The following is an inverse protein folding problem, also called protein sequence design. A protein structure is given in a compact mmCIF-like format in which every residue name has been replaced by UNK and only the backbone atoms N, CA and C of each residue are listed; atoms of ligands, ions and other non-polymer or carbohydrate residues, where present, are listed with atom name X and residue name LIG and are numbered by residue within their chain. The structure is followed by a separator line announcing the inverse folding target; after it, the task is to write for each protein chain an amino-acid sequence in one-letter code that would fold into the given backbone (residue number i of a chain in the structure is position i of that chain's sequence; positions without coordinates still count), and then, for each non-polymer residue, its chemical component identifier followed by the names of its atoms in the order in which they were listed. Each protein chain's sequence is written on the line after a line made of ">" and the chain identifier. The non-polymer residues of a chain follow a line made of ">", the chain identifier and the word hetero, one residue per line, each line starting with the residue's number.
data_IF_422574627812
#
_entry.id   IF_422574627812
#
_cell.length_a   1.000
_cell.length_b   1.000
_cell.length_c   1.000
_cell.angle_alpha   90.00
_cell.angle_beta   90.00
_cell.angle_gamma   90.00
#
_symmetry.space_group_name_H-M   'P 1'
#
loop_
_entity.id
_entity.type
_entity.pdbx_description
1 polymer ?
#
# COMPACT_ATOMS: atom_id res chain seq x y z
N UNK A 1 -0.85 0.79 -4.43
CA UNK A 1 -1.40 -0.60 -5.28
C UNK A 1 0.33 -1.13 -4.32
N UNK A 2 0.27 -2.16 -3.82
CA UNK A 2 1.25 -2.75 -2.91
C UNK A 2 1.90 -4.26 -3.32
N UNK A 3 1.14 -4.66 -5.08
CA UNK A 3 1.93 -5.50 -5.40
C UNK A 3 1.11 -5.67 -6.88
N UNK A 4 2.79 -6.32 -7.48
CA UNK A 4 2.03 -6.27 -8.81
C UNK A 4 2.03 -7.98 -9.39
N UNK A 5 1.04 -8.47 -9.69
CA UNK A 5 1.60 -10.15 -10.14
C UNK A 5 0.60 -10.44 -11.92
N UNK A 6 0.71 -12.03 -11.78
CA UNK A 6 -0.17 -11.93 -13.26
C UNK A 6 -1.10 -11.85 -13.11
N UNK A 7 -1.78 -11.16 -13.97
CA UNK A 7 -3.26 -11.14 -14.75
C UNK A 7 -3.73 -9.46 -14.37
N UNK A 8 -2.72 -8.66 -13.74
CA UNK A 8 -2.89 -6.98 -13.64
C UNK A 8 -2.59 -6.43 -14.90
N UNK A 9 -3.30 -5.45 -14.60
CA UNK A 9 -2.61 -4.65 -16.18
C UNK A 9 -2.86 -2.85 -15.71
N UNK A 10 -2.15 -2.16 -16.64
CA UNK A 10 -2.03 -0.69 -16.57
C UNK A 10 -0.73 -0.20 -16.64
N UNK A 11 -0.46 0.85 -16.08
CA UNK A 11 0.65 2.20 -16.21
C UNK A 11 1.77 1.46 -15.40
N UNK A 12 1.34 0.93 -13.81
CA UNK A 12 2.42 0.29 -13.19
C UNK A 12 2.72 -0.70 -14.12
N UNK A 13 2.31 -1.50 -14.37
CA UNK A 13 2.44 -2.89 -15.58
C UNK A 13 3.86 -2.39 -16.11
N UNK A 14 3.55 -1.54 -16.80
CA UNK A 14 4.44 -1.02 -18.06
C UNK A 14 5.20 -0.64 -17.32
N UNK A 15 5.32 0.10 -16.78
CA UNK A 15 6.55 0.56 -16.02
C UNK A 15 7.72 -0.48 -15.65
N UNK A 16 6.75 -1.36 -15.06
CA UNK A 16 7.74 -2.80 -14.58
C UNK A 16 8.51 -3.40 -15.62
N UNK A 17 7.54 -3.49 -16.59
CA UNK A 17 8.07 -4.29 -18.04
C UNK A 17 9.41 -3.53 -18.47
N UNK A 18 8.88 -2.58 -18.62
CA UNK A 18 10.17 -0.62 -19.12
C UNK A 18 11.29 -1.28 -18.64
N UNK A 19 11.58 -2.09 -16.98
CA UNK A 19 12.83 -2.19 -16.17
C UNK A 19 13.03 -3.71 -16.55
N UNK A 20 12.06 -4.34 -16.71
CA UNK A 20 12.32 -5.59 -16.99
C UNK A 20 12.89 -5.91 -18.13
N UNK A 21 12.98 -4.92 -19.13
CA UNK A 21 13.51 -5.21 -20.51
C UNK A 21 12.72 -6.10 -21.46
N UNK A 22 11.39 -5.74 -21.16
CA UNK A 22 10.28 -7.09 -22.06
C UNK A 22 9.83 -5.75 -22.44
N UNK A 23 8.46 -6.23 -23.21
CA UNK A 23 7.47 -6.10 -24.16
C UNK A 23 6.62 -4.98 -23.28
N UNK A 24 6.75 -3.90 -23.04
CA UNK A 24 5.73 -3.08 -22.49
C UNK A 24 4.69 -2.75 -22.60
N UNK A 25 3.71 -3.64 -22.68
CA UNK A 25 2.24 -3.71 -23.14
C UNK A 25 1.28 -3.11 -22.09
N UNK A 26 1.85 -2.91 -20.75
CA UNK A 26 1.11 -2.80 -19.30
C UNK A 26 0.13 -3.97 -19.15
N UNK A 27 0.06 -5.52 -19.97
CA UNK A 27 -0.64 -6.78 -19.81
C UNK A 27 0.73 -7.72 -18.30
N UNK A 28 0.49 -8.17 -17.29
CA UNK A 28 1.31 -8.84 -16.63
C UNK A 28 0.71 -10.29 -16.86
N UNK A 29 1.72 -10.66 -18.31
CA UNK A 29 1.48 -11.94 -18.65
C UNK A 29 2.19 -13.10 -18.13
N UNK A 30 2.30 -14.41 -19.16
CA UNK A 30 3.33 -15.23 -18.66
C UNK A 30 4.71 -14.85 -18.74
N UNK A 31 4.81 -13.62 -19.95
CA UNK A 31 6.68 -13.64 -20.19
C UNK A 31 7.32 -12.53 -18.99
N UNK A 32 6.26 -11.74 -18.56
CA UNK A 32 6.16 -10.70 -17.71
C UNK A 32 7.16 -11.17 -15.64
N UNK A 33 5.97 -12.45 -15.89
CA UNK A 33 6.23 -13.67 -15.07
C UNK A 33 7.56 -14.35 -14.01
N UNK A 34 7.97 -14.59 -16.13
CA UNK A 34 9.32 -15.29 -15.79
C UNK A 34 10.24 -13.98 -15.74
N UNK A 35 10.35 -12.90 -16.40
CA UNK A 35 11.46 -12.22 -16.27
C UNK A 35 11.69 -11.64 -14.90
N UNK A 36 10.31 -11.03 -14.28
CA UNK A 36 10.63 -11.09 -12.70
C UNK A 36 11.15 -11.72 -11.99
N UNK A 37 10.72 -13.05 -12.21
CA UNK A 37 11.40 -14.50 -11.43
C UNK A 37 12.81 -14.57 -11.80
N UNK A 38 13.27 -14.38 -13.22
CA UNK A 38 14.59 -13.98 -13.26
C UNK A 38 15.72 -13.10 -12.69
N UNK A 39 14.75 -11.57 -12.51
CA UNK A 39 15.28 -10.56 -11.82
C UNK A 39 15.71 -10.84 -10.15
N UNK A 40 14.23 -11.66 -9.53
CA UNK A 40 14.23 -11.83 -8.52
C UNK A 40 15.45 -12.40 -8.25
N UNK A 41 15.67 -13.83 -8.48
CA UNK A 41 16.91 -14.68 -8.60
C UNK A 41 18.42 -13.92 -8.83
N UNK A 42 17.97 -12.89 -9.83
CA UNK A 42 19.44 -12.10 -9.87
C UNK A 42 19.41 -11.39 -8.59
N UNK A 43 18.80 -10.69 -7.91
CA UNK A 43 18.99 -10.07 -7.07
C UNK A 43 18.70 -10.65 -5.56
N UNK A 44 18.83 -11.81 -5.49
CA UNK A 44 18.37 -12.46 -4.06
C UNK A 44 17.45 -11.99 -3.62
N UNK A 45 16.31 -12.12 -4.18
CA UNK A 45 15.19 -11.62 -3.66
C UNK A 45 13.86 -12.99 -3.58
N UNK A 46 13.13 -12.84 -3.48
CA UNK A 46 11.63 -14.19 -3.06
C UNK A 46 11.62 -13.91 -3.97
N UNK A 47 11.84 -15.28 -5.04
CA UNK A 47 11.64 -15.45 -6.26
C UNK A 47 10.08 -16.04 -6.25
N UNK A 48 9.14 -15.31 -6.65
CA UNK A 48 7.60 -15.55 -6.34
C UNK A 48 6.62 -15.34 -7.54
N UNK A 49 7.34 -14.23 -8.41
CA UNK A 49 6.71 -13.52 -9.47
C UNK A 49 6.02 -12.78 -8.96
N UNK A 50 5.91 -11.88 -8.20
CA UNK A 50 5.39 -10.77 -7.44
C UNK A 50 5.78 -10.08 -7.23
N UNK A 51 6.06 -8.90 -7.54
CA UNK A 51 6.41 -7.48 -7.66
C UNK A 51 6.30 -6.47 -6.58
N UNK A 52 6.82 -6.98 -5.18
CA UNK A 52 6.18 -6.16 -3.73
C UNK A 52 7.33 -4.97 -3.72
N UNK A 53 7.43 -4.29 -2.64
CA UNK A 53 8.03 -3.28 -2.21
C UNK A 53 9.43 -3.55 -2.43
N UNK A 54 9.62 -4.50 -1.96
CA UNK A 54 11.47 -4.91 -1.61
C UNK A 54 12.15 -5.04 -3.48
N UNK A 55 11.10 -5.76 -4.19
CA UNK A 55 10.87 -5.54 -5.29
C UNK A 55 11.31 -4.41 -6.56
N UNK A 56 10.40 -3.50 -6.15
CA UNK A 56 10.14 -1.71 -6.83
C UNK A 56 11.43 -1.29 -5.97
N UNK A 57 11.62 -1.34 -5.23
CA UNK A 57 12.90 -0.39 -4.77
C UNK A 57 14.50 -1.43 -5.42
N UNK A 58 14.31 -2.25 -5.58
CA UNK A 58 15.77 -2.76 -6.08
C UNK A 58 15.49 -2.29 -7.82
N UNK A 59 14.45 -2.57 -8.28
CA UNK A 59 14.25 -2.13 -9.44
C UNK A 59 14.47 -0.89 -9.79
N UNK A 60 14.35 0.32 -8.71
CA UNK A 60 14.15 1.97 -9.16
C UNK A 60 13.16 2.55 -9.01
N UNK A 61 12.12 1.59 -8.74
CA UNK A 61 10.71 1.89 -8.91
C UNK A 61 10.12 2.16 -7.88
N UNK A 62 10.63 3.53 -6.93
CA UNK A 62 9.87 3.53 -5.58
C UNK A 62 8.55 4.43 -5.61
N UNK A 63 8.10 5.11 -6.59
CA UNK A 63 6.58 5.66 -7.02
C UNK A 63 5.87 4.38 -6.78
N UNK A 64 6.18 2.88 -6.64
CA UNK A 64 5.28 1.95 -6.83
C UNK A 64 5.16 1.38 -5.53
N UNK A 65 5.98 1.84 -4.56
CA UNK A 65 5.90 1.28 -2.99
C UNK A 65 4.88 1.16 -2.17
N UNK A 66 4.49 0.80 -1.76
CA UNK A 66 2.69 0.99 -0.29
C UNK A 66 2.72 0.23 0.64
N UNK A 67 3.41 0.34 1.57
CA UNK A 67 3.46 -0.42 2.97
C UNK A 67 2.62 -0.15 3.80
N UNK A 68 1.69 -1.68 4.21
CA UNK A 68 -0.05 -1.44 4.86
C UNK A 68 0.34 -2.70 5.34
N UNK A 69 -0.91 -2.80 6.28
CA UNK A 69 -0.82 -4.22 7.52
C UNK A 69 -0.61 -5.40 6.49
N UNK A 70 0.17 -6.39 6.87
CA UNK A 70 0.53 -7.37 5.38
C UNK A 70 1.65 -7.25 4.88
N UNK A 71 1.57 -6.22 4.52
CA UNK A 71 3.56 -6.28 3.43
C UNK A 71 4.45 -6.43 4.76
N UNK A 72 5.73 -7.18 4.16
CA UNK A 72 6.92 -7.85 5.14
C UNK A 72 8.07 -7.32 3.63
N UNK A 73 8.69 -7.54 4.55
CA UNK A 73 10.42 -7.37 3.96
C UNK A 73 11.21 -6.01 4.74
N UNK A 74 12.49 -6.00 3.44
CA UNK A 74 13.54 -5.27 4.20
C UNK A 74 12.72 -3.62 4.08
N UNK A 75 12.07 -3.30 3.13
CA UNK A 75 11.51 -2.12 3.06
C UNK A 75 10.65 -1.78 4.14
N UNK A 76 9.87 -2.78 4.60
CA UNK A 76 8.81 -2.67 6.08
C UNK A 76 10.12 -2.11 7.22
N UNK A 77 11.31 -2.93 7.42
CA UNK A 77 12.00 -2.55 8.59
C UNK A 77 12.89 -1.80 8.58
N UNK A 78 12.96 -1.32 7.69
CA UNK A 78 13.80 0.33 7.35
C UNK A 78 12.90 1.50 7.79
N UNK A 79 11.51 1.30 7.07
CA UNK A 79 10.44 1.66 7.50
C UNK A 79 10.29 1.99 8.83
N UNK A 80 10.33 1.00 9.76
CA UNK A 80 10.53 0.92 11.76
C UNK A 80 11.44 1.26 11.82
N UNK A 81 12.58 1.35 11.38
CA UNK A 81 13.70 1.70 12.02
C UNK A 81 13.82 3.65 11.88
N UNK A 82 12.97 3.88 10.62
CA UNK A 82 13.33 5.78 10.44
C UNK A 82 12.02 6.12 11.76
N UNK A 83 10.69 4.96 12.40
CA UNK A 83 9.86 5.38 13.08
C UNK A 83 10.82 4.95 14.47
N UNK A 84 11.57 4.77 14.54
CA UNK A 84 12.37 4.10 16.11
C UNK A 84 11.14 2.81 16.68
N UNK A 85 10.50 2.04 16.02
CA UNK A 85 9.81 1.19 16.90
C UNK A 85 10.82 -0.11 16.32
N UNK A 86 10.01 -0.91 17.04
CA UNK A 86 10.61 -2.64 16.90
C UNK A 86 10.92 -2.90 15.06
N UNK A 87 11.60 -3.56 14.39
CA UNK A 87 12.10 -3.30 13.43
C UNK A 87 12.62 -4.86 13.16
N UNK A 88 11.07 -5.54 12.85
CA UNK A 88 11.03 -7.04 12.83
C UNK A 88 10.71 -7.43 11.12
N UNK A 89 10.20 -6.38 10.56
CA UNK A 89 10.19 -6.54 9.48
C UNK A 89 8.66 -6.77 8.48
N UNK A 90 7.57 -6.90 9.68
CA UNK A 90 6.33 -7.11 9.34
C UNK A 90 5.31 -5.73 9.71
N UNK A 91 4.50 -5.13 8.53
CA UNK A 91 3.16 -4.25 9.04
C UNK A 91 2.84 -5.00 9.36
N UNK A 92 2.67 -5.04 10.68
CA UNK A 92 1.52 -5.34 12.37
C UNK A 92 0.35 -4.01 12.32
N UNK A 93 -0.53 -4.04 13.34
CA UNK A 93 -1.32 -3.08 13.70
C UNK A 93 -0.42 -2.22 14.73
N UNK A 94 0.84 -2.39 15.67
CA UNK A 94 1.44 -1.36 15.64
C UNK A 94 2.05 -0.81 14.98
N UNK A 95 2.87 -1.40 13.85
CA UNK A 95 3.66 -0.51 12.90
C UNK A 95 2.48 0.17 12.09
N UNK A 96 1.10 0.31 11.86
CA UNK A 96 0.28 1.05 11.34
C UNK A 96 0.37 1.98 12.41
N UNK A 97 0.10 1.60 14.02
CA UNK A 97 -0.37 3.02 14.42
C UNK A 97 0.98 3.88 14.90
N UNK A 98 2.00 3.51 14.44
CA UNK A 98 2.95 4.35 14.36
C UNK A 98 3.28 5.22 13.13
N UNK A 99 2.81 4.48 11.97
CA UNK A 99 2.89 5.62 10.92
C UNK A 99 1.75 6.46 10.99
N UNK A 100 0.60 6.17 11.64
CA UNK A 100 -0.67 6.88 11.33
C UNK A 100 0.09 8.42 12.92
N UNK A 101 0.49 7.67 13.70
CA UNK A 101 0.83 9.33 14.34
C UNK A 101 2.16 10.11 13.59
N UNK A 102 3.07 9.08 13.20
CA UNK A 102 4.30 9.92 12.38
C UNK A 102 3.36 11.03 10.86
N UNK A 103 2.33 10.45 10.56
CA UNK A 103 1.90 11.06 9.00
C UNK A 103 1.03 12.03 10.30
N UNK A 104 0.23 12.07 11.50
CA UNK A 104 -0.70 12.97 11.82
C UNK A 104 0.80 14.02 12.42
N UNK A 105 1.93 14.10 12.69
CA UNK A 105 2.92 14.75 13.09
C UNK A 105 3.75 15.54 11.85
N UNK A 106 3.56 15.11 10.67
CA UNK A 106 3.88 15.59 9.49
C UNK A 106 3.19 16.22 8.42
N UNK A 107 1.75 16.35 9.31
CA UNK A 107 1.14 17.14 7.91
C UNK A 107 0.13 16.47 6.99
N UNK A 108 0.73 15.29 6.69
CA UNK A 108 0.17 14.31 5.76
C UNK A 108 -0.69 13.62 6.13
N UNK A 109 -1.90 12.98 4.82
CA UNK A 109 -2.95 12.45 5.20
C UNK A 109 -2.74 11.19 6.41
N UNK A 110 -3.55 10.83 7.57
CA UNK A 110 -3.77 10.26 8.28
C UNK A 110 -4.43 8.87 7.96
N UNK A 111 -3.78 7.82 6.92
CA UNK A 111 -4.93 6.90 6.46
C UNK A 111 -4.00 4.87 7.17
N UNK A 112 -2.95 5.41 7.76
CA UNK A 112 -1.96 3.88 8.19
C UNK A 112 -1.08 3.14 7.42
N UNK A 113 -0.85 4.20 6.01
CA UNK A 113 -0.38 3.66 4.64
C UNK A 113 0.76 4.26 4.58
N UNK A 114 2.26 3.51 4.51
CA UNK A 114 3.17 4.25 3.74
C UNK A 114 3.59 4.15 2.39
N UNK A 115 2.50 5.30 1.70
CA UNK A 115 3.41 5.14 0.43
C UNK A 115 4.37 6.39 0.32
N UNK A 116 4.53 6.69 -1.08
CA UNK A 116 5.82 7.80 -1.58
C UNK A 116 5.58 9.26 -0.75
N UNK A 117 4.65 9.75 -0.56
CA UNK A 117 4.29 11.11 0.40
C UNK A 117 4.90 10.62 1.48
N UNK A 118 4.34 9.53 2.37
CA UNK A 118 4.84 9.75 3.78
C UNK A 118 6.30 9.67 4.19
N UNK A 119 6.49 8.00 3.03
CA UNK A 119 7.93 7.63 3.18
C UNK A 119 8.97 8.75 2.93
N UNK A 120 8.44 10.03 2.07
CA UNK A 120 9.43 10.84 1.64
C UNK A 120 9.50 12.08 2.77
N UNK A 121 8.92 12.01 4.15
CA UNK A 121 9.18 12.62 5.42
C UNK A 121 10.33 11.81 6.09
N UNK A 122 10.41 10.40 5.92
CA UNK A 122 11.12 9.70 6.99
C UNK A 122 12.77 10.10 6.52
N UNK A 123 13.31 10.42 6.89
CA UNK A 123 14.86 11.55 7.10
C UNK A 123 15.71 9.96 6.44
N UNK A 124 15.66 8.65 6.96
CA UNK A 124 16.58 7.71 6.59
C UNK A 124 16.12 7.03 5.42
N UNK A 125 14.92 7.80 4.30
CA UNK A 125 14.61 7.24 2.98
C UNK A 125 14.41 8.22 2.36
N UNK A 126 14.73 9.40 2.50
CA UNK A 126 14.90 10.83 1.41
C UNK A 126 16.06 10.89 0.49
N UNK A 127 16.59 9.57 0.88
CA UNK A 127 17.27 9.49 -1.13
C UNK A 127 17.18 8.78 -1.99
N UNK A 128 15.81 7.53 -1.46
CA UNK A 128 14.57 6.94 -2.56
C UNK A 128 13.57 7.88 -2.99
N UNK A 129 13.04 8.58 -1.85
CA UNK A 129 11.58 9.26 -1.92
C UNK A 129 11.87 10.34 -2.13
N UNK A 130 12.69 11.16 -3.14
CA UNK A 130 12.59 12.40 -3.80
C UNK A 130 11.58 12.90 -4.28
N UNK A 131 11.62 14.39 -4.00
CA UNK A 131 9.65 14.67 -4.49
C UNK A 131 9.16 14.32 -5.84
N UNK A 132 10.36 14.44 -6.51
CA UNK A 132 10.23 13.68 -8.28
C UNK A 132 9.55 12.56 -8.29
N UNK A 133 10.02 11.59 -7.14
CA UNK A 133 9.51 10.57 -7.16
C UNK A 133 7.88 10.76 -6.52
N UNK A 134 7.84 11.66 -5.70
CA UNK A 134 6.07 11.41 -5.13
C UNK A 134 4.92 12.24 -6.27
N UNK A 135 5.43 12.47 -7.14
CA UNK A 135 5.35 13.17 -8.11
C UNK A 135 4.67 12.08 -9.58
N UNK A 136 5.62 11.20 -9.10
CA UNK A 136 5.22 10.18 -10.59
C UNK A 136 4.75 8.91 -9.63
N UNK A 137 4.23 8.98 -8.25
CA UNK A 137 3.33 8.71 -7.53
C UNK A 137 1.90 8.78 -7.80
N UNK A 138 1.19 9.93 -7.82
CA UNK A 138 0.10 10.44 -8.42
C UNK A 138 -0.02 9.93 -10.21
N UNK A 139 -1.23 9.18 -9.96
CA UNK A 139 -1.77 8.90 -11.59
C UNK A 139 -2.34 10.04 -12.32
N UNK A 140 -1.54 10.25 -13.42
CA UNK A 140 -1.62 11.35 -14.46
C UNK A 140 -2.78 10.86 -14.98
N UNK A 141 -3.86 12.14 -15.09
CA UNK A 141 -4.87 11.77 -15.80
C UNK A 141 -5.66 11.27 -16.83
N UNK A 142 -3.95 10.80 -18.10
CA UNK A 142 -4.00 10.31 -19.19
C UNK A 142 -3.60 8.81 -18.51
N UNK A 143 -3.07 8.37 -17.47
CA UNK A 143 -2.84 7.09 -17.66
C UNK A 143 -4.16 6.08 -17.59
N UNK A 144 -4.32 4.98 -18.83
CA UNK A 144 -4.97 4.31 -18.25
C UNK A 144 -5.35 3.90 -17.47
N UNK A 145 -6.93 3.92 -16.27
CA UNK A 145 -7.66 3.48 -15.71
C UNK A 145 -7.00 1.95 -15.05
N UNK A 146 -6.57 1.76 -13.62
CA UNK A 146 -6.36 0.10 -13.56
C UNK A 146 -7.40 -0.17 -13.04
N UNK A 147 -7.77 -1.66 -14.42
CA UNK A 147 -9.09 -2.52 -13.93
C UNK A 147 -8.15 -3.63 -12.50
N UNK A 148 -7.74 -3.20 -11.77
CA UNK A 148 -7.52 -4.32 -11.16
C UNK A 148 -9.00 -5.01 -10.69
N UNK A 149 -8.81 -6.56 -11.12
CA UNK A 149 -10.12 -7.50 -10.05
C UNK A 149 -10.11 -7.17 -8.53
N UNK A 150 -10.93 -7.10 -7.97
CA UNK A 150 -11.39 -6.78 -6.78
C UNK A 150 -10.79 -8.02 -5.93
N UNK A 151 -9.96 -6.77 -4.95
CA UNK A 151 -9.70 -8.20 -3.77
C UNK A 151 -10.52 -9.14 -3.81
N UNK A 152 -10.20 -10.49 -3.77
CA UNK A 152 -11.24 -11.77 -3.23
C UNK A 152 -11.45 -10.99 -2.10
N UNK A 153 -12.79 -10.99 -1.67
CA UNK A 153 -13.30 -10.60 -0.05
C UNK A 153 -13.08 -11.48 0.62
N UNK A 154 -12.51 -11.13 1.82
CA UNK A 154 -11.97 -12.05 2.68
C UNK A 154 -13.00 -12.24 2.88
N UNK A 155 -13.51 -13.99 2.75
CA UNK A 155 -14.95 -14.43 3.32
C UNK A 155 -14.35 -15.32 4.56
N UNK A 156 -14.57 -14.03 5.65
CA UNK A 156 -14.58 -14.07 7.05
C UNK A 156 -15.17 -15.69 7.55
N UNK A 157 -15.14 -16.76 7.14
CA UNK A 157 -15.63 -18.36 7.87
C UNK A 157 -16.23 -17.81 9.23
N UNK A 158 -17.46 -17.72 8.94
CA UNK A 158 -18.48 -18.20 10.65
C UNK A 158 -18.04 -17.58 11.69
N UNK A 159 -18.77 -16.58 11.56
CA UNK A 159 -19.35 -15.84 13.09
C UNK A 159 -20.76 -16.16 13.16
N UNK A 160 -20.75 -17.45 13.39
CA UNK A 160 -22.50 -17.68 14.42
C UNK A 160 -23.45 -16.25 14.47
N UNK A 161 -23.90 -15.84 13.70
CA UNK A 161 -24.76 -15.38 14.25
C UNK A 161 -25.67 -15.57 15.53
N UNK A 162 -25.22 -14.47 17.02
CA UNK A 162 -26.53 -14.85 18.05
C UNK A 162 -26.82 -13.35 18.54
N UNK A 163 -28.17 -13.67 17.53
CA UNK A 163 -29.34 -12.90 17.77
C UNK A 163 -28.85 -11.56 17.87
N UNK A 164 -30.03 -10.76 18.21
CA UNK A 164 -30.84 -8.94 18.50
C UNK A 164 -30.19 -8.08 17.74
N UNK A 165 -31.36 -7.49 16.99
CA UNK A 165 -30.74 -6.17 16.37
C UNK A 165 -31.54 -5.31 17.44
N UNK A 166 -30.95 -4.14 17.70
CA UNK A 166 -31.70 -2.81 18.49
C UNK A 166 -32.19 -2.46 18.27
N UNK A 167 -33.85 -2.50 18.53
CA UNK A 167 -34.77 -1.57 17.57
C UNK A 167 -33.86 -0.14 18.15
N UNK A 168 -34.58 0.62 17.05
CA UNK A 168 -34.37 2.18 17.07
C UNK A 168 -34.92 2.87 17.73
N UNK A 169 -34.23 3.23 18.65
CA UNK A 169 -34.47 3.94 19.91
C UNK A 169 -34.69 5.52 19.62
N UNK A 170 -35.77 6.06 19.18
CA UNK A 170 -36.36 7.65 19.00
C UNK A 170 -35.73 8.57 19.54
N UNK A 171 -35.32 9.59 18.67
CA UNK A 171 -34.68 10.62 18.88
C UNK A 171 -35.03 11.67 20.51
N UNK A 172 -34.09 11.60 21.42
CA UNK A 172 -34.22 12.24 22.86
C UNK A 172 -34.14 13.71 22.94
N UNK A 173 -34.21 14.09 21.59
CA UNK A 173 -33.86 15.61 21.44
C UNK A 173 -35.66 16.75 21.63
N UNK A 174 -36.57 16.24 22.31
CA UNK A 174 -37.61 16.59 21.27
C UNK A 174 -38.51 17.09 22.92
N UNK A 175 -37.58 17.63 24.08
CA UNK A 175 -38.34 18.12 25.41
C UNK A 175 -37.62 19.34 25.69
N UNK A 176 -37.04 20.08 25.60
CA UNK A 176 -36.73 21.27 26.10
C UNK A 176 -37.23 22.53 25.90
N UNK A 177 -38.54 22.41 25.59
CA UNK A 177 -39.06 23.89 25.19
C UNK A 177 -39.95 24.34 26.08
N UNK A 178 -40.15 24.71 27.57
CA UNK A 178 -40.92 25.09 28.36
C UNK A 178 -40.22 25.18 29.90
N UNK A 179 -39.61 25.73 30.13
CA UNK A 179 -39.91 26.91 31.50
C UNK A 179 -38.72 27.98 31.21
N UNK A 180 -39.79 28.99 31.36
CA UNK A 180 -39.40 30.56 31.20
C UNK A 180 -40.67 30.92 31.26
N UNK A 181 -41.40 31.54 32.17
CA UNK A 181 -42.49 32.13 32.53
C UNK A 181 -42.93 32.73 34.01
#
# INVERSE_FOLDING_TARGET
>A
MSILKRGLKGAPVKRLQEKLGVAADGDFGGGTEKALKEFQQANGLAVDGIAGPDTFAEMGLPELILLRVGSRGKMVKNMQECLGIGADGHFGAGTKKAVEEFQAANGVAVDGMAGPGTLSKMLGLLAIFTPEVVEKAVVQADEEHFEGEALPEFDGGDVVAAGTEPEAETSVWGKVTGLFS
#
